data_IF_586479205210
#
_entry.id   IF_586479205210
#
_cell.length_a   1.000
_cell.length_b   1.000
_cell.length_c   1.000
_cell.angle_alpha   90.00
_cell.angle_beta   90.00
_cell.angle_gamma   90.00
#
_symmetry.space_group_name_H-M   'P 1'
#
loop_
_entity.id
_entity.type
_entity.pdbx_description
1 polymer ?
#
# COMPACT_ATOMS: atom_id res chain seq x y z
N UNK A 1 -16.14 3.53 6.39
CA UNK A 1 -16.56 3.06 5.74
C UNK A 1 -16.03 1.51 5.67
N UNK A 2 -16.69 0.27 5.70
CA UNK A 2 -16.55 -1.13 5.40
C UNK A 2 -16.21 -0.97 4.41
N UNK A 3 -15.25 -2.21 3.98
CA UNK A 3 -15.12 -2.40 2.32
C UNK A 3 -14.96 -3.74 2.46
N UNK A 4 -15.77 -4.45 2.11
CA UNK A 4 -15.53 -6.32 1.58
C UNK A 4 -14.76 -6.09 0.19
N UNK A 5 -13.72 -6.66 0.76
CA UNK A 5 -12.43 -6.99 -0.66
C UNK A 5 -12.55 -8.50 -1.60
N UNK A 6 -13.22 -8.78 -2.24
CA UNK A 6 -13.19 -10.32 -2.78
C UNK A 6 -11.91 -10.58 -2.78
N UNK A 7 -11.40 -12.44 -2.53
CA UNK A 7 -9.52 -13.24 -2.63
C UNK A 7 -9.53 -13.15 -3.74
N UNK A 8 -10.50 -13.46 -4.84
CA UNK A 8 -10.15 -12.91 -6.10
C UNK A 8 -9.01 -11.75 -6.31
N UNK A 9 -9.79 -10.68 -5.78
CA UNK A 9 -8.83 -9.65 -6.15
C UNK A 9 -7.19 -9.44 -6.86
N UNK A 10 -6.99 -9.25 -8.18
CA UNK A 10 -6.05 -9.45 -8.66
C UNK A 10 -5.61 -7.88 -8.93
N UNK A 11 -3.97 -7.75 -9.16
CA UNK A 11 -3.39 -6.79 -9.90
C UNK A 11 -2.29 -6.84 -10.78
N UNK A 12 -3.12 -7.10 -12.41
CA UNK A 12 -2.63 -7.88 -13.33
C UNK A 12 -0.87 -7.62 -13.76
N UNK A 13 -0.83 -6.02 -13.93
CA UNK A 13 0.37 -5.59 -13.65
C UNK A 13 1.63 -5.64 -12.89
N UNK A 14 1.02 -6.20 -11.76
CA UNK A 14 2.45 -7.01 -10.56
C UNK A 14 2.22 -8.25 -10.63
N UNK A 15 1.19 -8.85 -11.32
CA UNK A 15 1.03 -10.54 -10.96
C UNK A 15 0.48 -10.78 -9.54
N UNK A 16 -0.03 -10.31 -8.90
CA UNK A 16 -0.56 -10.01 -7.52
C UNK A 16 -1.94 -10.66 -7.21
N UNK A 17 -2.47 -11.25 -5.91
CA UNK A 17 -3.56 -12.00 -5.87
C UNK A 17 -3.40 -11.75 -4.29
N UNK A 18 -4.76 -11.03 -3.80
CA UNK A 18 -5.34 -10.71 -2.70
C UNK A 18 -5.23 -11.90 -1.76
N UNK A 19 -5.71 -13.24 -2.19
CA UNK A 19 -5.31 -14.57 -1.24
C UNK A 19 -4.00 -15.06 -1.05
N UNK A 20 -3.45 -14.76 -2.11
CA UNK A 20 -2.27 -15.71 -2.67
C UNK A 20 -0.94 -14.82 -1.22
N UNK A 21 -1.39 -13.39 -1.63
CA UNK A 21 -0.69 -12.40 -0.79
C UNK A 21 -1.32 -12.81 0.90
N UNK A 22 -2.45 -12.85 1.43
CA UNK A 22 -3.11 -13.35 2.45
C UNK A 22 -2.44 -14.30 3.40
N UNK A 23 -2.07 -15.12 2.28
CA UNK A 23 -1.85 -16.89 2.50
C UNK A 23 -0.06 -16.73 2.86
N UNK A 24 -0.09 -16.34 2.22
CA UNK A 24 1.92 -15.87 2.63
C UNK A 24 1.67 -14.78 3.92
N UNK A 25 1.22 -13.96 4.33
CA UNK A 25 1.19 -13.28 5.92
C UNK A 25 1.33 -14.38 6.66
N UNK A 26 -0.04 -15.66 6.42
CA UNK A 26 -0.59 -16.03 7.53
C UNK A 26 0.95 -17.26 7.49
N UNK A 27 1.57 -17.81 6.33
CA UNK A 27 2.64 -18.33 6.86
C UNK A 27 3.86 -17.99 7.88
N UNK A 28 4.06 -16.84 7.93
CA UNK A 28 4.97 -15.49 8.33
C UNK A 28 4.08 -15.17 9.84
N UNK A 29 3.48 -14.99 10.31
CA UNK A 29 2.75 -14.18 11.13
C UNK A 29 2.25 -15.02 12.25
N UNK A 30 2.62 -15.16 13.43
CA UNK A 30 2.54 -15.52 14.86
C UNK A 30 1.24 -15.31 15.52
N UNK A 31 0.33 -14.27 14.88
CA UNK A 31 -0.53 -13.87 15.98
C UNK A 31 -2.03 -13.30 15.01
N UNK A 32 -2.49 -12.93 15.73
CA UNK A 32 -4.08 -12.88 14.90
C UNK A 32 -3.85 -11.66 13.87
N UNK A 33 -2.88 -10.89 14.04
CA UNK A 33 -2.80 -9.67 13.00
C UNK A 33 -2.40 -10.35 11.87
N UNK A 34 -2.71 -10.36 10.43
CA UNK A 34 -1.72 -10.29 8.85
C UNK A 34 -0.65 -9.81 8.50
N UNK A 35 -0.31 -8.51 9.20
CA UNK A 35 1.15 -8.18 9.46
C UNK A 35 1.46 -7.85 10.76
N UNK A 36 2.46 -8.74 11.03
CA UNK A 36 2.50 -8.93 12.70
C UNK A 36 4.33 -8.89 12.76
N UNK A 37 4.70 -8.16 13.98
CA UNK A 37 6.23 -8.00 14.11
C UNK A 37 6.34 -9.82 15.11
N UNK A 38 6.06 -9.91 15.08
CA UNK A 38 5.68 -11.43 16.13
C UNK A 38 5.64 -10.92 17.83
N UNK A 39 5.00 -12.38 18.21
CA UNK A 39 5.21 -11.97 19.47
C UNK A 39 6.38 -11.92 20.44
N UNK A 40 6.20 -10.75 21.23
CA UNK A 40 7.64 -10.55 22.10
C UNK A 40 7.14 -9.70 23.55
N UNK A 41 8.58 -9.86 24.66
CA UNK A 41 7.66 -9.11 25.71
C UNK A 41 6.85 -7.81 25.64
N UNK A 42 7.51 -7.32 24.79
CA UNK A 42 7.07 -5.60 25.23
C UNK A 42 5.44 -5.53 23.52
N UNK A 43 5.32 -6.80 22.94
CA UNK A 43 4.41 -6.63 22.22
C UNK A 43 3.26 -8.28 22.14
N UNK A 44 2.61 -7.98 23.44
CA UNK A 44 2.44 -9.56 23.51
C UNK A 44 1.52 -10.07 22.36
N UNK A 45 0.42 -9.17 21.90
CA UNK A 45 0.05 -9.55 20.52
C UNK A 45 0.44 -9.71 19.32
N UNK A 46 1.85 -9.48 18.93
CA UNK A 46 2.19 -9.10 17.93
C UNK A 46 1.69 -7.85 16.88
N UNK A 47 0.89 -7.07 17.51
CA UNK A 47 0.42 -5.75 16.57
C UNK A 47 1.77 -4.87 16.47
N UNK A 48 1.89 -3.92 15.60
CA UNK A 48 2.24 -3.28 14.55
C UNK A 48 1.97 -1.83 15.10
N UNK A 49 2.35 -0.62 15.65
CA UNK A 49 2.24 0.68 15.45
C UNK A 49 2.34 0.95 13.87
N UNK A 50 1.58 1.53 13.30
CA UNK A 50 1.69 2.08 11.69
C UNK A 50 3.04 3.08 12.21
N UNK A 51 3.35 4.05 12.74
CA UNK A 51 4.89 4.46 12.64
C UNK A 51 5.88 3.48 12.57
N UNK A 52 5.53 2.24 13.08
CA UNK A 52 6.59 1.55 12.96
C UNK A 52 6.96 1.18 11.13
N UNK A 53 5.60 0.81 10.45
CA UNK A 53 5.51 0.79 8.97
C UNK A 53 6.15 1.93 7.99
N UNK A 54 5.94 2.94 8.29
CA UNK A 54 6.55 3.93 7.74
C UNK A 54 8.07 4.23 7.98
N UNK A 55 8.50 4.16 9.51
CA UNK A 55 9.68 4.24 9.79
C UNK A 55 10.98 3.07 8.68
N UNK A 56 10.14 1.72 8.56
CA UNK A 56 10.40 0.95 8.09
C UNK A 56 10.59 0.98 6.48
N UNK A 57 9.62 1.49 6.08
CA UNK A 57 9.88 1.71 4.67
C UNK A 57 10.69 2.79 4.28
N UNK A 58 10.81 3.60 5.11
CA UNK A 58 12.06 4.72 4.67
C UNK A 58 13.08 4.48 5.06
N UNK A 59 13.43 3.54 5.62
CA UNK A 59 14.63 2.68 6.37
C UNK A 59 14.51 1.91 4.67
N UNK A 60 13.48 0.99 3.55
CA UNK A 60 13.60 0.56 2.59
C UNK A 60 14.31 1.47 2.01
N UNK A 61 13.10 2.19 1.41
CA UNK A 61 13.91 3.27 0.14
C UNK A 61 15.11 3.49 0.25
N UNK A 62 16.01 4.24 1.42
CA UNK A 62 16.81 4.81 1.46
C UNK A 62 17.93 3.45 1.21
N UNK A 63 17.81 2.04 0.81
CA UNK A 63 18.47 0.86 0.72
C UNK A 63 18.36 1.03 -0.66
N UNK A 64 17.38 1.52 -1.76
CA UNK A 64 17.35 1.21 -2.80
C UNK A 64 18.39 1.93 -3.80
N UNK A 65 19.33 2.85 -2.92
CA UNK A 65 19.98 3.83 -3.80
C UNK A 65 19.58 4.71 -4.80
N UNK A 66 18.21 5.00 -5.29
CA UNK A 66 17.12 6.16 -5.60
C UNK A 66 17.76 6.99 -5.30
N UNK A 67 18.11 8.04 -6.11
CA UNK A 67 17.73 9.35 -5.96
C UNK A 67 15.99 9.87 -5.80
N UNK A 68 15.47 10.49 -5.03
CA UNK A 68 14.43 11.19 -5.20
C UNK A 68 14.38 12.86 -4.90
N UNK A 69 13.64 13.31 -4.89
CA UNK A 69 13.59 14.67 -5.17
C UNK A 69 13.53 14.98 -3.60
N UNK A 70 13.62 16.51 -3.16
CA UNK A 70 13.52 17.00 -1.76
C UNK A 70 12.93 16.19 -0.89
N UNK A 71 11.31 15.84 -1.59
CA UNK A 71 10.26 15.28 -0.58
C UNK A 71 10.12 13.73 -1.36
N UNK A 72 10.76 12.58 -1.02
CA UNK A 72 10.99 11.05 -1.70
C UNK A 72 9.56 10.85 -1.24
N UNK A 73 8.52 9.74 -1.07
CA UNK A 73 7.71 9.37 -1.11
C UNK A 73 6.90 8.36 -0.01
N UNK A 74 6.46 8.98 0.69
CA UNK A 74 6.21 7.91 1.79
C UNK A 74 5.54 6.67 1.93
N UNK A 75 5.33 6.17 2.76
CA UNK A 75 4.50 4.78 2.97
C UNK A 75 3.11 4.78 2.31
N UNK A 76 2.64 6.27 2.41
CA UNK A 76 1.22 6.15 1.84
C UNK A 76 0.88 6.38 1.02
N UNK A 77 2.05 6.92 -0.19
CA UNK A 77 2.34 6.58 -1.26
C UNK A 77 1.80 5.15 -2.64
N UNK A 78 2.10 4.80 -1.81
CA UNK A 78 0.99 3.38 -2.22
C UNK A 78 -0.10 2.61 -1.98
N UNK A 79 -0.89 3.50 -1.53
CA UNK A 79 -2.52 3.78 -1.80
C UNK A 79 -2.68 4.68 -2.83
N UNK A 80 -1.70 5.45 -3.69
CA UNK A 80 -2.02 6.64 -4.56
C UNK A 80 -2.00 6.03 -5.65
N UNK A 81 -0.73 4.82 -5.63
CA UNK A 81 0.21 3.69 -6.48
C UNK A 81 -0.82 3.09 -6.91
N UNK A 82 -1.53 2.32 -6.07
CA UNK A 82 -2.48 1.40 -6.03
C UNK A 82 -3.57 1.61 -6.55
N UNK A 83 -4.51 3.00 -6.49
CA UNK A 83 -5.50 3.78 -7.09
C UNK A 83 -5.47 3.71 -8.71
N UNK A 84 -3.70 4.16 -9.02
CA UNK A 84 -3.64 4.26 -10.09
C UNK A 84 -3.73 3.21 -11.33
N UNK A 85 -2.79 2.28 -10.84
CA UNK A 85 -2.63 0.44 -10.92
C UNK A 85 -3.85 0.07 -11.27
N UNK A 86 -4.76 0.40 -10.67
CA UNK A 86 -6.34 -0.16 -10.42
C UNK A 86 -7.34 0.87 -11.25
N UNK A 87 -7.01 1.93 -11.33
CA UNK A 87 -7.93 2.57 -12.73
C UNK A 87 -7.38 2.25 -13.90
N UNK A 88 -5.89 1.90 -14.20
CA UNK A 88 -5.64 1.63 -15.31
C UNK A 88 -6.53 0.43 -15.85
N UNK A 89 -6.52 -0.50 -14.64
CA UNK A 89 -6.47 -1.90 -15.03
C UNK A 89 -8.46 -2.25 -14.51
N UNK A 90 -8.89 -1.89 -14.02
CA UNK A 90 -10.35 -1.93 -14.39
C UNK A 90 -10.93 -0.75 -14.25
N UNK A 91 -10.63 0.78 -14.38
CA UNK A 91 -11.21 2.04 -14.26
C UNK A 91 -11.41 2.83 -12.95
N UNK A 92 -11.99 3.96 -13.10
CA UNK A 92 -11.61 5.02 -12.27
C UNK A 92 -12.42 4.73 -11.27
N UNK A 93 -13.87 4.13 -11.54
CA UNK A 93 -14.99 4.03 -10.72
C UNK A 93 -14.80 2.64 -9.63
N UNK A 94 -13.86 1.98 -10.61
CA UNK A 94 -13.53 0.41 -9.41
C UNK A 94 -12.57 1.26 -8.34
N UNK A 95 -11.42 1.84 -9.14
CA UNK A 95 -10.39 2.14 -8.06
C UNK A 95 -11.00 3.52 -6.92
N UNK A 96 -11.86 4.05 -7.19
CA UNK A 96 -12.52 4.66 -5.96
C UNK A 96 -13.25 4.59 -5.03
N UNK A 97 -14.04 2.91 -5.62
CA UNK A 97 -14.76 1.91 -4.81
C UNK A 97 -13.32 1.17 -3.73
N UNK A 98 -12.52 0.60 -4.35
CA UNK A 98 -10.96 0.18 -3.72
C UNK A 98 -10.89 1.15 -3.08
N UNK A 99 -10.51 2.02 -3.16
CA UNK A 99 -9.82 3.65 -1.72
C UNK A 99 -10.77 3.60 -0.72
N UNK A 100 -12.48 3.63 -1.58
CA UNK A 100 -13.63 3.98 0.25
C UNK A 100 -13.27 5.22 -0.21
N UNK A 101 -13.68 6.10 -1.19
CA UNK A 101 -14.12 7.65 -1.55
C UNK A 101 -14.80 7.56 -1.53
N UNK A 102 -15.58 8.48 -0.67
CA UNK A 102 -17.81 8.74 -1.16
C UNK A 102 -17.31 10.05 -2.46
N UNK A 103 -16.25 10.59 -2.27
CA UNK A 103 -16.77 11.72 -3.61
C UNK A 103 -15.28 11.34 -4.44
N UNK A 104 -15.99 11.39 -5.91
CA UNK A 104 -15.15 11.85 -6.98
C UNK A 104 -13.86 12.81 -7.30
N UNK A 105 -13.71 13.43 -6.12
CA UNK A 105 -12.63 14.75 -5.94
C UNK A 105 -11.93 14.39 -5.07
N UNK A 106 -11.73 13.30 -4.01
CA UNK A 106 -10.96 12.42 -3.05
C UNK A 106 -10.52 11.63 -4.14
N UNK A 107 -11.06 10.98 -5.35
CA UNK A 107 -10.41 10.07 -5.69
C UNK A 107 -9.15 10.65 -7.13
N UNK A 108 -9.55 11.49 -7.66
CA UNK A 108 -8.43 12.54 -8.64
C UNK A 108 -7.60 12.83 -7.91
N UNK A 109 -7.35 13.32 -6.40
CA UNK A 109 -6.22 13.79 -5.76
C UNK A 109 -5.31 12.37 -5.83
N UNK A 110 -6.01 11.32 -6.01
CA UNK A 110 -4.93 9.78 -5.21
C UNK A 110 -4.67 9.37 -7.30
N UNK A 111 -5.77 8.93 -8.14
CA UNK A 111 -5.44 9.32 -9.18
C UNK A 111 -4.65 10.05 -10.01
N UNK A 112 -4.19 11.37 -9.49
CA UNK A 112 -3.13 12.79 -10.36
C UNK A 112 -1.50 12.17 -9.97
N UNK A 113 -1.34 11.96 -11.15
CA UNK A 113 0.55 11.65 -11.33
C UNK A 113 1.28 12.65 -10.28
N UNK A 114 0.53 13.73 -9.61
CA UNK A 114 1.76 14.57 -9.56
C UNK A 114 2.56 15.25 -10.21
N UNK A 115 2.47 15.55 -11.69
CA UNK A 115 3.82 15.95 -12.46
C UNK A 115 5.01 15.44 -12.23
N UNK A 116 5.69 15.01 -13.23
CA UNK A 116 6.82 13.51 -13.50
C UNK A 116 8.20 14.58 -12.65
N UNK A 117 8.21 15.97 -12.28
CA UNK A 117 8.86 16.51 -11.48
C UNK A 117 8.93 16.51 -10.28
N UNK A 118 7.94 15.17 -9.51
CA UNK A 118 8.02 15.09 -8.11
C UNK A 118 9.09 13.90 -7.74
N UNK A 119 9.00 13.36 -9.01
CA UNK A 119 10.19 11.94 -9.05
C UNK A 119 10.86 11.52 -9.97
N UNK A 120 11.65 12.66 -10.06
CA UNK A 120 12.83 12.16 -11.27
C UNK A 120 14.15 11.23 -10.85
N UNK A 121 14.07 10.66 -11.64
CA UNK A 121 15.09 9.31 -10.95
C UNK A 121 16.29 10.03 -11.87
N UNK A 122 17.15 10.73 -10.81
CA UNK A 122 18.64 11.46 -11.40
C UNK A 122 19.64 10.52 -11.70
#
# INVERSE_FOLDING_TARGET
>A
MKIALPLSLNLPSMGLRLSTVIERCRLVSRSEYLISAGIRKNSPNGSIHPNSLTKKFVAARKLTGINFSENPPPFHEIRSLSGRLYKDAYGKGFAQKLLGHTSENTTKLYLDERDNKAYVML
#
